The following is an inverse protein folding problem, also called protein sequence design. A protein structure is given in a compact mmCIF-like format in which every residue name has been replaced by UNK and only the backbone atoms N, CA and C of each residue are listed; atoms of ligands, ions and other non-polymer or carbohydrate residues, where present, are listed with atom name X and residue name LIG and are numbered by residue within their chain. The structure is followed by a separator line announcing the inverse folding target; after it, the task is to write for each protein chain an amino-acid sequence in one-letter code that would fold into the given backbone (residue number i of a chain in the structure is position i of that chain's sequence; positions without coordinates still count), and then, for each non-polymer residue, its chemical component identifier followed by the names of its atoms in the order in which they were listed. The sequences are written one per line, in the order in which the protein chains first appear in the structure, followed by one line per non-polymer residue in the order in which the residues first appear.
data_IF_256948717425
#
_entry.id   IF_256948717425
#
_cell.length_a   1.000
_cell.length_b   1.000
_cell.length_c   1.000
_cell.angle_alpha   90.00
_cell.angle_beta   90.00
_cell.angle_gamma   90.00
#
_symmetry.space_group_name_H-M   'P 1'
#
loop_
_entity.id
_entity.type
_entity.pdbx_description
1 polymer ?
#
# COMPACT_ATOMS: atom_id res chain seq x y z
N UNK A 1 -8.11 13.84 10.43
CA UNK A 1 -6.89 15.43 10.01
C UNK A 1 -8.16 16.20 9.88
N UNK A 2 -7.38 17.42 9.97
CA UNK A 2 -8.07 18.37 9.71
C UNK A 2 -7.85 19.17 8.03
N UNK A 3 -8.32 19.70 7.40
CA UNK A 3 -8.04 20.36 6.12
C UNK A 3 -7.11 21.40 6.81
N UNK A 4 -7.29 22.50 7.48
CA UNK A 4 -5.75 23.44 7.68
C UNK A 4 -3.97 22.43 8.49
N UNK A 5 -4.61 21.17 8.95
CA UNK A 5 -3.29 19.96 9.00
C UNK A 5 -2.88 19.82 7.66
N UNK A 6 -4.04 19.27 6.42
CA UNK A 6 -3.35 18.27 4.96
C UNK A 6 -2.62 19.93 4.91
N UNK A 7 -2.78 20.95 4.87
CA UNK A 7 -2.53 22.54 4.08
C UNK A 7 -1.11 22.67 4.41
N UNK A 8 -0.95 22.77 6.06
CA UNK A 8 0.25 22.83 7.09
C UNK A 8 0.98 21.83 5.89
N UNK A 9 1.32 20.27 6.12
CA UNK A 9 1.87 19.44 5.46
C UNK A 9 2.05 19.59 4.64
N UNK A 10 1.59 19.84 3.48
CA UNK A 10 1.64 20.28 2.13
C UNK A 10 2.32 21.39 1.98
N UNK A 11 2.37 22.44 2.57
CA UNK A 11 2.95 23.84 2.46
C UNK A 11 4.20 23.25 2.77
N UNK A 12 4.75 22.56 4.07
CA UNK A 12 6.07 21.97 4.60
C UNK A 12 6.79 21.47 3.57
N UNK A 13 5.67 20.34 2.56
CA UNK A 13 6.82 19.14 1.91
C UNK A 13 7.28 20.21 1.01
N UNK A 14 6.37 21.12 0.20
CA UNK A 14 6.75 21.94 -1.10
C UNK A 14 7.58 22.67 -0.74
N UNK A 15 7.83 23.18 0.07
CA UNK A 15 8.68 24.59 0.65
C UNK A 15 10.48 23.50 1.10
N UNK A 16 10.48 22.58 1.60
CA UNK A 16 11.56 21.87 2.37
C UNK A 16 11.92 20.49 1.73
N UNK A 17 11.21 19.64 1.04
CA UNK A 17 11.66 18.34 0.44
C UNK A 17 12.08 18.90 -0.83
N UNK A 18 13.18 18.71 -1.13
CA UNK A 18 14.02 18.65 -2.50
C UNK A 18 13.47 17.69 -2.98
N UNK A 19 13.39 17.94 -4.32
CA UNK A 19 13.11 17.37 -5.88
C UNK A 19 11.57 17.59 -5.75
N UNK A 20 11.13 17.57 -7.24
CA UNK A 20 9.33 17.72 -7.39
C UNK A 20 8.81 15.96 -7.03
N UNK A 21 8.14 16.44 -5.56
CA UNK A 21 7.38 15.25 -4.94
C UNK A 21 6.15 15.50 -5.67
N UNK A 22 5.67 14.57 -5.93
CA UNK A 22 4.06 13.94 -6.69
C UNK A 22 3.59 14.06 -5.47
N UNK A 23 1.83 15.13 -5.58
CA UNK A 23 1.00 15.18 -4.62
C UNK A 23 0.74 13.60 -4.25
N UNK A 24 0.22 13.47 -2.80
CA UNK A 24 0.02 12.28 -2.02
C UNK A 24 -0.76 11.29 -2.86
N UNK A 25 -0.62 10.18 -2.84
CA UNK A 25 -1.52 9.19 -3.97
C UNK A 25 -3.41 9.70 -3.05
N UNK A 26 -4.09 9.44 -3.76
CA UNK A 26 -5.74 9.30 -3.32
C UNK A 26 -5.76 8.55 -2.29
N UNK A 27 -6.62 9.26 -1.49
CA UNK A 27 -7.00 9.16 0.38
C UNK A 27 -6.07 8.89 1.27
N UNK A 28 -4.61 9.25 0.76
CA UNK A 28 -3.37 9.23 1.30
C UNK A 28 -2.94 11.15 2.30
N UNK A 29 -3.32 11.01 3.54
CA UNK A 29 -2.78 12.29 4.28
C UNK A 29 -1.58 12.87 4.00
N UNK A 30 -1.56 14.04 4.06
CA UNK A 30 -0.34 14.32 3.63
C UNK A 30 0.90 14.61 4.51
N UNK A 31 0.89 14.27 6.00
CA UNK A 31 1.21 13.73 7.36
C UNK A 31 2.16 12.37 6.62
N UNK A 32 1.36 11.39 6.40
CA UNK A 32 1.65 10.07 6.03
C UNK A 32 2.56 10.02 5.28
N UNK A 33 2.30 10.86 3.64
CA UNK A 33 3.05 10.79 2.75
C UNK A 33 4.81 11.51 3.06
N UNK A 34 4.85 12.73 3.77
CA UNK A 34 5.95 13.47 4.08
C UNK A 34 6.40 12.00 5.09
N UNK A 35 5.92 11.46 5.89
CA UNK A 35 6.39 10.52 6.98
C UNK A 35 7.47 9.36 5.99
N UNK A 36 6.69 8.54 5.03
CA UNK A 36 7.49 7.89 3.84
C UNK A 36 8.15 8.48 3.23
N UNK A 37 8.11 9.57 3.32
CA UNK A 37 9.41 10.43 2.42
C UNK A 37 10.32 10.55 2.78
N UNK A 38 10.51 11.29 4.21
CA UNK A 38 11.28 11.73 4.91
C UNK A 38 11.78 11.07 6.26
N UNK A 39 11.27 10.17 6.59
CA UNK A 39 10.74 9.78 8.21
C UNK A 39 11.67 8.51 8.19
N UNK A 40 10.87 7.56 6.99
CA UNK A 40 11.14 6.14 7.19
C UNK A 40 12.71 6.00 6.60
N UNK A 41 13.19 4.75 7.26
CA UNK A 41 14.41 4.81 7.20
C UNK A 41 15.07 3.02 7.21
N UNK A 42 13.75 2.55 7.14
CA UNK A 42 14.28 0.80 7.38
C UNK A 42 12.49 0.08 7.12
N UNK A 43 13.17 -1.03 6.67
CA UNK A 43 11.95 -1.69 6.04
C UNK A 43 11.39 -2.55 6.97
N UNK A 44 9.92 -2.67 6.58
CA UNK A 44 8.88 -2.87 7.63
C UNK A 44 9.05 -4.06 8.21
N UNK A 45 9.34 -4.74 7.74
CA UNK A 45 9.38 -6.44 7.67
C UNK A 45 10.74 -6.80 8.47
N UNK A 46 11.54 -6.72 7.84
CA UNK A 46 13.21 -6.64 8.35
C UNK A 46 14.00 -6.00 8.79
N UNK A 47 13.64 -4.54 9.17
CA UNK A 47 14.78 -4.08 9.83
C UNK A 47 15.76 -3.28 8.87
N UNK A 48 15.92 -3.66 7.54
CA UNK A 48 17.02 -3.35 6.32
C UNK A 48 16.73 -1.97 6.53
N UNK A 49 18.32 -1.17 6.04
CA UNK A 49 18.39 0.38 6.12
C UNK A 49 19.00 1.01 4.76
N UNK A 50 19.87 -0.16 4.46
CA UNK A 50 20.20 0.44 3.06
C UNK A 50 19.47 0.84 1.93
N UNK A 51 19.62 1.92 1.56
CA UNK A 51 18.23 2.68 1.23
C UNK A 51 17.86 2.27 -0.34
N UNK A 52 19.09 1.31 -0.92
CA UNK A 52 19.16 1.06 -2.76
C UNK A 52 18.46 -0.31 -2.56
N UNK A 53 18.36 -1.04 -1.36
CA UNK A 53 17.62 -2.30 -1.17
C UNK A 53 15.97 -1.82 -0.82
N UNK A 54 15.55 -0.70 -0.83
CA UNK A 54 14.35 -0.49 -0.31
C UNK A 54 13.83 0.94 -1.43
N UNK A 55 12.47 0.15 -1.47
CA UNK A 55 11.39 0.68 -2.04
C UNK A 55 10.28 1.48 -1.16
N UNK A 56 9.99 2.62 -1.74
CA UNK A 56 7.75 2.90 -1.43
C UNK A 56 7.09 2.27 -1.87
N UNK A 57 6.19 0.88 -1.51
CA UNK A 57 5.00 0.67 -2.57
C UNK A 57 3.84 1.69 -1.90
N UNK A 58 3.66 2.77 -2.71
CA UNK A 58 2.70 3.80 -2.73
C UNK A 58 1.14 2.95 -2.19
N UNK A 59 0.64 2.11 -2.87
CA UNK A 59 -0.58 1.60 -3.33
C UNK A 59 -1.04 0.88 -2.08
N UNK A 60 0.37 0.50 -0.92
CA UNK A 60 0.60 -0.30 0.48
C UNK A 60 0.78 0.67 1.73
N UNK A 61 1.18 1.90 1.44
CA UNK A 61 2.19 2.75 2.66
C UNK A 61 3.22 1.87 2.59
N UNK A 62 3.91 1.29 2.39
CA UNK A 62 4.75 0.59 2.55
C UNK A 62 6.18 0.68 2.14
N UNK A 63 6.92 0.86 3.34
CA UNK A 63 8.52 1.28 2.91
C UNK A 63 9.36 -0.74 3.19
N UNK A 64 9.88 -1.67 2.08
CA UNK A 64 10.33 -2.63 2.60
C UNK A 64 11.06 -3.07 1.15
N UNK A 65 12.10 -3.64 1.62
CA UNK A 65 12.18 -4.78 0.58
C UNK A 65 11.56 -5.36 -0.31
N UNK A 66 11.83 -5.61 -1.96
CA UNK A 66 10.80 -6.20 -2.74
C UNK A 66 10.99 -7.85 -2.17
N UNK A 67 11.81 -8.63 -1.71
CA UNK A 67 12.13 -9.83 -1.46
C UNK A 67 11.14 -9.99 -0.39
N UNK A 68 10.99 -9.17 0.27
CA UNK A 68 10.14 -9.13 1.85
C UNK A 68 8.51 -8.91 1.11
N UNK A 69 8.39 -8.06 0.53
CA UNK A 69 7.16 -7.92 -0.26
C UNK A 69 6.38 -8.86 -0.65
N UNK A 70 7.28 -9.52 -1.62
CA UNK A 70 7.30 -10.70 -2.27
C UNK A 70 6.88 -12.54 -1.39
N UNK A 71 8.03 -12.22 -0.40
CA UNK A 71 6.91 -13.06 0.72
C UNK A 71 6.17 -13.17 1.66
N UNK A 72 5.49 -11.77 1.77
CA UNK A 72 4.17 -11.32 2.32
C UNK A 72 3.24 -11.34 0.65
N UNK A 73 3.44 -11.98 -0.17
CA UNK A 73 2.30 -12.23 -1.25
C UNK A 73 1.96 -13.13 -1.84
N UNK A 74 1.08 -12.96 -2.25
CA UNK A 74 0.32 -14.39 -2.86
C UNK A 74 -0.08 -14.13 -4.55
N UNK A 75 0.68 -15.02 -5.34
CA UNK A 75 0.26 -14.72 -6.61
C UNK A 75 -1.53 -14.82 -6.86
N UNK A 76 -1.59 -14.42 -8.12
CA UNK A 76 -3.44 -14.48 -8.75
C UNK A 76 -3.36 -16.38 -8.56
N UNK A 77 -2.64 -16.90 -9.09
CA UNK A 77 -2.34 -18.14 -9.60
C UNK A 77 -2.92 -19.13 -8.04
N UNK A 78 -2.28 -19.12 -7.03
CA UNK A 78 -2.45 -19.06 -6.11
C UNK A 78 -4.15 -19.09 -5.06
N UNK A 79 -4.61 -17.32 -5.67
CA UNK A 79 -5.76 -17.00 -5.25
C UNK A 79 -7.00 -17.15 -5.87
N UNK A 80 -6.46 -17.80 -7.13
CA UNK A 80 -8.13 -17.48 -8.23
C UNK A 80 -8.54 -19.06 -7.70
N UNK A 81 -8.43 -19.74 -7.19
CA UNK A 81 -9.31 -20.78 -6.65
C UNK A 81 -9.78 -21.02 -5.88
N UNK A 82 -9.81 -20.23 -4.47
CA UNK A 82 -9.91 -19.92 -3.34
C UNK A 82 -10.92 -18.82 -2.94
N UNK A 83 -10.53 -17.41 -4.35
CA UNK A 83 -11.44 -16.61 -3.92
C UNK A 83 -12.55 -16.12 -5.70
N UNK A 84 -13.52 -15.49 -5.19
CA UNK A 84 -14.52 -15.46 -6.18
C UNK A 84 -13.48 -14.35 -7.20
N UNK A 85 -13.79 -14.61 -8.75
CA UNK A 85 -12.97 -13.39 -9.57
C UNK A 85 -13.36 -12.17 -8.96
N UNK A 86 -14.54 -11.89 -9.04
CA UNK A 86 -15.12 -10.65 -8.73
C UNK A 86 -14.63 -9.79 -7.30
N UNK A 87 -13.97 -10.94 -6.44
CA UNK A 87 -13.69 -10.38 -5.35
C UNK A 87 -12.05 -10.27 -5.48
N UNK A 88 -11.60 -11.07 -6.40
CA UNK A 88 -10.06 -10.37 -6.77
C UNK A 88 -10.10 -9.28 -7.24
N UNK A 89 -10.78 -8.72 -8.81
CA UNK A 89 -10.75 -7.68 -9.33
C UNK A 89 -10.89 -6.33 -7.96
N UNK A 90 -11.53 -6.32 -6.95
CA UNK A 90 -11.49 -5.55 -5.81
C UNK A 90 -9.81 -5.22 -4.65
N UNK A 91 -9.30 -6.05 -5.26
CA UNK A 91 -7.73 -6.13 -4.99
C UNK A 91 -7.14 -5.15 -5.30
N UNK A 92 -6.02 -4.67 -4.53
CA UNK A 92 -4.95 -3.93 -4.99
C UNK A 92 -3.95 -4.80 -5.43
N UNK A 93 -3.52 -4.92 -6.66
CA UNK A 93 -2.11 -5.40 -7.37
C UNK A 93 -0.94 -4.34 -6.49
N UNK A 94 -0.37 -5.55 -6.46
CA UNK A 94 1.38 -4.64 -6.28
C UNK A 94 2.02 -4.32 -7.69
N UNK A 95 2.32 -3.18 -7.48
CA UNK A 95 3.01 -2.63 -8.24
C UNK A 95 4.50 -3.24 -8.70
N UNK A 96 4.42 -3.97 -10.08
CA UNK A 96 5.92 -4.20 -10.18
C UNK A 96 6.26 -3.84 -11.78
N UNK A 97 7.89 -3.72 -11.98
CA UNK A 97 8.45 -3.80 -13.06
C UNK A 97 7.67 -4.83 -14.04
N UNK A 98 7.24 -4.12 -15.28
CA UNK A 98 6.61 -4.46 -16.55
C UNK A 98 7.58 -6.05 -16.45
N UNK A 99 8.47 -6.07 -16.63
CA UNK A 99 9.13 -7.55 -17.08
C UNK A 99 8.31 -8.64 -16.24
N UNK A 100 7.83 -8.31 -14.60
CA UNK A 100 7.19 -9.33 -14.10
C UNK A 100 5.81 -9.58 -14.72
N UNK A 101 5.59 -10.23 -15.26
CA UNK A 101 3.71 -10.50 -15.32
C UNK A 101 3.16 -11.08 -14.48
N UNK A 102 3.65 -11.64 -13.26
CA UNK A 102 2.95 -12.01 -12.83
C UNK A 102 2.32 -11.26 -11.54
N UNK A 103 0.62 -11.55 -11.81
CA UNK A 103 0.11 -10.73 -10.74
C UNK A 103 0.06 -10.99 -9.46
N UNK A 104 0.45 -10.37 -8.30
CA UNK A 104 0.60 -10.56 -6.74
C UNK A 104 -0.24 -9.19 -5.88
N UNK A 105 -0.61 -9.85 -5.01
CA UNK A 105 -1.41 -9.49 -3.91
C UNK A 105 -1.14 -9.04 -2.75
N UNK A 106 -0.87 -8.65 -1.77
CA UNK A 106 -0.39 -8.48 -0.17
C UNK A 106 -1.32 -9.03 0.24
N UNK A 107 -0.63 -10.34 0.94
CA UNK A 107 -1.73 -11.17 1.65
C UNK A 107 -2.49 -10.35 2.52
N UNK A 108 -2.11 -9.27 3.78
CA UNK A 108 -2.47 -8.62 4.28
C UNK A 108 -3.45 -7.75 4.19
N UNK A 109 -3.52 -7.28 2.67
CA UNK A 109 -4.95 -6.35 1.89
C UNK A 109 -5.76 -7.74 1.73
N UNK A 110 -5.03 -8.59 0.92
CA UNK A 110 -6.28 -10.00 0.35
C UNK A 110 -7.09 -9.95 1.84
N UNK A 111 -6.64 -10.28 3.16
CA UNK A 111 -7.50 -10.63 4.66
C UNK A 111 -8.07 -9.15 4.57
N UNK A 112 -7.92 -7.81 4.68
CA UNK A 112 -8.27 -7.03 5.00
C UNK A 112 -9.65 -6.79 4.23
N UNK A 113 -9.45 -6.86 2.86
CA UNK A 113 -10.87 -6.63 1.76
C UNK A 113 -11.80 -7.70 2.08
N UNK A 114 -11.23 -9.04 2.10
CA UNK A 114 -12.26 -10.31 2.38
C UNK A 114 -12.93 -9.94 3.40
N UNK A 115 -12.53 -9.55 4.68
CA UNK A 115 -13.09 -9.49 5.96
C UNK A 115 -13.93 -8.45 6.33
N UNK A 116 -14.00 -7.36 5.69
CA UNK A 116 -14.53 -5.43 4.80
C UNK A 116 -16.05 -6.32 4.32
N UNK A 117 -15.62 -7.00 3.10
CA UNK A 117 -16.78 -8.28 2.51
C UNK A 117 -17.46 -9.07 3.15
N UNK A 118 -17.00 -9.92 3.86
CA UNK A 118 -18.32 -10.81 4.86
C UNK A 118 -18.37 -10.05 5.78
N UNK A 119 -18.21 -8.85 6.57
CA UNK A 119 -18.92 -7.95 7.34
C UNK A 119 -19.61 -7.35 7.33
N UNK A 120 -20.03 -6.49 5.85
CA UNK A 120 -20.85 -6.51 5.15
C UNK A 120 -22.22 -7.43 4.63
N UNK A 121 -21.73 -8.59 3.92
CA UNK A 121 -22.56 -9.21 3.65
C UNK A 121 -23.58 -9.74 4.93
N UNK A 122 -22.81 -10.02 6.24
CA UNK A 122 -23.30 -10.37 7.25
C UNK A 122 -24.42 -9.57 8.06
N UNK A 123 -24.31 -8.23 7.88
CA UNK A 123 -24.88 -7.14 7.88
C UNK A 123 -26.58 -7.01 7.15
N UNK A 124 -26.33 -7.32 6.51
CA UNK A 124 -27.25 -7.15 4.56
C UNK A 124 -28.65 -8.48 5.09
N UNK A 125 -28.06 -9.41 6.01
CA UNK A 125 -28.87 -10.48 6.20
C UNK A 125 -29.35 -10.36 7.58
N UNK A 126 -29.55 -9.02 7.94
CA UNK A 126 -30.70 -8.52 9.49
C UNK A 126 -31.50 -7.43 9.10
N UNK A 127 -32.28 -7.84 7.82
CA UNK A 127 -33.25 -6.81 7.26
C UNK A 127 -34.41 -7.67 6.47
#
# INVERSE_FOLDING_TARGET
MSNTTQEIWKTSRELYINHRSFPPPDEMFEQNYCWLLVLVDECKFCGERERFNLNIHWEFQLFCCWDRLKQHSISYDELKDKVPEILILCLIQIQQPAVLKIRRYLVTNVFSTLAQFYKIEGNLDIN
#
